data_IF_370229146015
#
_entry.id   IF_370229146015
#
_cell.length_a   1.000
_cell.length_b   1.000
_cell.length_c   1.000
_cell.angle_alpha   90.00
_cell.angle_beta   90.00
_cell.angle_gamma   90.00
#
_symmetry.space_group_name_H-M   'P 1'
#
loop_
_entity.id
_entity.type
_entity.pdbx_description
1 polymer ?
#
# COMPACT_ATOMS: atom_id res chain seq x y z
N UNK A 1 -29.38 -2.89 25.80
CA UNK A 1 -28.24 -1.98 26.18
C UNK A 1 -27.67 -2.72 27.27
N UNK A 2 -26.24 -2.99 27.07
CA UNK A 2 -25.58 -3.16 28.16
C UNK A 2 -24.31 -2.25 28.96
N UNK A 3 -24.76 -1.15 29.62
CA UNK A 3 -24.62 0.22 29.94
C UNK A 3 -22.91 -0.43 30.32
N UNK A 4 -22.43 -1.33 31.05
CA UNK A 4 -21.27 -1.76 31.58
C UNK A 4 -20.43 -1.74 30.23
N UNK A 5 -20.48 -2.62 29.25
CA UNK A 5 -20.13 -2.81 28.13
C UNK A 5 -19.56 -1.66 27.28
N UNK A 6 -20.98 -0.81 26.84
CA UNK A 6 -20.50 0.65 26.20
C UNK A 6 -19.68 1.09 26.68
N UNK A 7 -19.70 1.28 28.24
CA UNK A 7 -18.99 2.17 29.29
C UNK A 7 -17.50 1.75 28.82
N UNK A 8 -17.29 0.37 29.16
CA UNK A 8 -15.80 -0.09 28.57
C UNK A 8 -15.27 0.34 27.48
N UNK A 9 -16.04 0.48 26.56
CA UNK A 9 -15.93 0.12 25.08
C UNK A 9 -15.36 1.71 24.82
N UNK A 10 -15.91 3.07 25.26
CA UNK A 10 -16.25 4.09 25.11
C UNK A 10 -14.52 4.54 26.28
N UNK A 11 -14.17 4.23 27.22
CA UNK A 11 -12.99 3.81 27.77
C UNK A 11 -11.78 3.46 26.92
N UNK A 12 -11.93 2.84 26.29
CA UNK A 12 -11.27 2.21 25.49
C UNK A 12 -10.41 3.06 24.04
N UNK A 13 -11.88 4.03 23.57
CA UNK A 13 -11.30 5.03 22.44
C UNK A 13 -9.91 5.72 23.10
N UNK A 14 -9.97 6.39 24.55
CA UNK A 14 -9.07 7.10 24.82
C UNK A 14 -7.91 6.80 24.72
N UNK A 15 -7.73 5.34 25.01
CA UNK A 15 -6.62 4.62 24.89
C UNK A 15 -6.26 4.07 23.14
N UNK A 16 -6.96 4.08 22.76
CA UNK A 16 -6.83 4.19 20.98
C UNK A 16 -5.87 5.74 20.67
N UNK A 17 -7.21 6.21 20.60
CA UNK A 17 -6.49 7.69 20.53
C UNK A 17 -4.47 8.01 20.77
N UNK A 18 -4.74 7.54 21.99
CA UNK A 18 -2.97 7.95 22.67
C UNK A 18 -1.99 6.73 22.24
N UNK A 19 -2.35 5.80 21.81
CA UNK A 19 -2.03 5.19 20.71
C UNK A 19 -1.64 5.36 19.32
N UNK A 20 -2.11 6.47 18.89
CA UNK A 20 -2.13 6.86 17.34
C UNK A 20 -2.89 6.13 16.46
N UNK A 21 -4.12 5.24 16.98
CA UNK A 21 -4.68 4.00 15.94
C UNK A 21 -6.22 4.98 15.87
N UNK A 22 -6.04 5.74 15.05
CA UNK A 22 -7.44 6.23 14.82
C UNK A 22 -8.84 5.24 14.14
N UNK A 23 -8.01 4.90 13.50
CA UNK A 23 -9.33 3.34 13.44
C UNK A 23 -9.76 2.77 13.84
N UNK A 24 -9.13 2.53 15.51
CA UNK A 24 -9.78 1.22 16.03
C UNK A 24 -10.05 2.22 16.93
N UNK A 25 -10.24 3.65 17.68
CA UNK A 25 -10.51 4.57 18.02
C UNK A 25 -12.05 4.58 17.37
N UNK A 26 -11.94 5.21 16.24
CA UNK A 26 -13.48 5.37 15.65
C UNK A 26 -14.64 3.71 15.30
N UNK A 27 -13.62 2.87 15.20
CA UNK A 27 -14.52 1.34 15.34
C UNK A 27 -15.19 1.35 16.45
N UNK A 28 -13.96 1.48 18.11
CA UNK A 28 -14.87 1.22 19.13
C UNK A 28 -16.27 2.22 19.39
N UNK A 29 -16.16 3.76 19.05
CA UNK A 29 -16.92 4.78 19.03
C UNK A 29 -18.48 4.37 18.74
N UNK A 30 -17.95 3.86 17.17
CA UNK A 30 -18.88 3.21 16.24
C UNK A 30 -19.99 2.20 17.05
N UNK A 31 -19.39 1.08 17.69
CA UNK A 31 -19.71 -0.05 18.53
C UNK A 31 -20.33 0.08 19.97
N UNK A 32 -19.86 1.40 20.36
CA UNK A 32 -20.53 1.71 21.36
C UNK A 32 -21.99 2.90 20.91
N UNK A 33 -22.33 3.02 19.96
CA UNK A 33 -23.41 4.07 19.58
C UNK A 33 -23.76 3.14 19.09
N UNK A 34 -23.55 2.00 18.00
CA UNK A 34 -24.70 1.20 17.88
C UNK A 34 -25.27 -0.17 19.07
N UNK A 35 -24.45 -0.16 19.92
CA UNK A 35 -24.79 -1.25 21.14
C UNK A 35 -25.82 -0.09 21.85
N UNK A 36 -26.02 1.02 21.59
CA UNK A 36 -27.28 2.04 22.11
C UNK A 36 -28.43 1.73 21.68
N UNK A 37 -28.78 0.66 20.24
CA UNK A 37 -30.14 0.50 19.44
C UNK A 37 -30.77 1.41 19.09
N UNK A 38 -30.66 2.86 19.17
CA UNK A 38 -31.52 4.10 19.07
C UNK A 38 -32.40 4.37 20.36
N UNK A 39 -31.62 3.83 21.82
CA UNK A 39 -32.35 4.30 22.60
C UNK A 39 -31.37 5.02 23.31
N UNK A 40 -32.08 6.14 23.81
CA UNK A 40 -31.76 7.71 24.61
C UNK A 40 -30.41 7.42 25.43
N UNK A 41 -29.12 7.71 25.28
CA UNK A 41 -28.08 7.10 26.65
C UNK A 41 -29.05 7.99 27.97
N UNK A 42 -28.35 7.77 29.16
CA UNK A 42 -28.94 8.01 30.02
C UNK A 42 -27.50 9.08 30.89
N UNK A 43 -28.03 9.69 31.13
CA UNK A 43 -26.99 11.04 31.77
C UNK A 43 -25.41 10.96 31.85
N UNK A 44 -25.55 9.92 32.87
CA UNK A 44 -24.30 9.29 33.21
C UNK A 44 -23.41 8.67 31.87
N UNK A 45 -23.74 8.30 31.05
CA UNK A 45 -23.44 7.54 29.49
C UNK A 45 -23.40 8.84 28.47
N UNK A 46 -23.90 10.03 28.68
CA UNK A 46 -23.85 11.10 27.53
C UNK A 46 -22.11 11.84 28.44
N UNK A 47 -22.20 11.64 29.08
CA UNK A 47 -20.63 12.06 29.36
C UNK A 47 -19.36 11.47 29.09
N UNK A 48 -19.67 10.38 28.90
CA UNK A 48 -18.78 9.09 28.45
C UNK A 48 -18.65 9.45 27.17
N UNK A 49 -20.03 9.37 26.38
CA UNK A 49 -19.80 9.60 24.52
C UNK A 49 -19.26 10.84 24.40
N UNK A 50 -19.43 12.03 25.26
CA UNK A 50 -19.11 13.17 25.06
C UNK A 50 -17.52 13.81 24.88
N UNK A 51 -17.10 12.78 25.96
CA UNK A 51 -15.55 12.84 26.08
C UNK A 51 -14.85 12.08 25.61
N UNK A 52 -15.44 10.88 24.72
CA UNK A 52 -14.97 9.60 24.01
C UNK A 52 -14.57 10.71 22.77
N UNK A 53 -16.05 11.59 22.11
CA UNK A 53 -15.92 12.33 20.92
C UNK A 53 -14.94 13.63 20.70
N UNK A 54 -15.12 14.13 22.29
CA UNK A 54 -14.00 15.20 21.75
C UNK A 54 -12.09 14.66 21.82
N UNK A 55 -12.04 13.56 22.61
CA UNK A 55 -10.98 13.18 22.40
C UNK A 55 -10.70 13.13 20.99
N UNK A 56 -11.45 11.84 20.25
CA UNK A 56 -11.46 11.23 18.34
C UNK A 56 -11.54 12.92 17.68
N UNK A 57 -11.93 13.97 18.27
CA UNK A 57 -12.03 15.52 17.59
C UNK A 57 -10.69 16.00 17.61
N UNK A 58 -10.22 15.58 18.77
CA UNK A 58 -8.56 16.17 18.60
C UNK A 58 -7.29 15.38 17.98
N UNK A 59 -7.61 14.13 17.48
CA UNK A 59 -7.11 13.22 16.68
C UNK A 59 -6.56 14.57 15.35
N UNK A 60 -4.90 14.49 15.07
CA UNK A 60 -4.88 15.01 13.65
C UNK A 60 -5.79 14.36 12.09
N UNK A 61 -5.85 13.21 12.45
CA UNK A 61 -6.19 12.15 11.07
C UNK A 61 -8.02 12.66 11.08
N UNK A 62 -8.12 12.17 12.27
CA UNK A 62 -9.71 12.21 12.40
C UNK A 62 -9.79 13.91 11.83
N UNK A 63 -9.29 14.43 12.36
CA UNK A 63 -9.52 16.43 12.24
C UNK A 63 -9.36 16.64 10.49
N UNK A 64 -8.29 15.77 9.64
CA UNK A 64 -7.90 16.24 8.45
C UNK A 64 -9.35 15.69 7.70
N UNK A 65 -9.90 14.36 7.95
CA UNK A 65 -10.37 13.93 7.36
C UNK A 65 -11.95 14.19 7.65
N UNK A 66 -12.70 14.69 8.75
CA UNK A 66 -14.12 15.28 8.94
C UNK A 66 -14.38 16.34 8.29
N UNK A 67 -15.39 16.40 8.14
CA UNK A 67 -15.77 17.35 7.20
C UNK A 67 -16.81 18.54 7.91
N UNK A 68 -16.94 18.42 9.34
CA UNK A 68 -17.58 18.81 10.25
C UNK A 68 -16.61 18.57 11.50
N UNK A 69 -16.64 19.75 12.44
CA UNK A 69 -16.20 20.06 13.64
C UNK A 69 -17.59 18.65 15.01
N UNK A 70 -16.76 17.61 14.81
CA UNK A 70 -17.33 16.25 15.60
C UNK A 70 -17.71 17.03 17.03
N UNK A 71 -18.94 16.64 17.27
CA UNK A 71 -19.49 17.16 18.53
C UNK A 71 -20.65 16.47 18.74
N UNK A 72 -20.56 15.65 19.83
CA UNK A 72 -22.08 14.80 20.66
C UNK A 72 -23.11 15.62 21.35
N UNK A 73 -23.91 15.54 20.54
CA UNK A 73 -25.66 15.74 21.09
C UNK A 73 -26.40 14.89 21.23
N UNK A 74 -27.44 14.80 22.67
CA UNK A 74 -28.36 14.17 23.07
C UNK A 74 -29.59 13.64 22.03
N UNK A 75 -29.29 12.43 21.59
CA UNK A 75 -30.87 12.40 20.45
C UNK A 75 -29.82 12.40 19.02
N UNK A 76 -28.63 12.99 19.07
CA UNK A 76 -28.14 12.79 17.81
C UNK A 76 -27.55 11.66 17.21
N UNK A 77 -27.25 10.47 18.42
CA UNK A 77 -26.70 9.58 18.22
C UNK A 77 -26.20 8.74 16.78
N UNK A 78 -27.63 8.44 15.95
CA UNK A 78 -27.69 8.17 14.41
C UNK A 78 -26.50 8.85 13.57
N UNK A 79 -26.94 10.16 13.70
CA UNK A 79 -26.21 10.93 13.13
C UNK A 79 -24.93 11.40 13.25
N UNK A 80 -24.54 11.26 14.54
CA UNK A 80 -22.76 10.88 15.05
C UNK A 80 -22.97 9.88 14.59
N UNK A 81 -23.54 8.50 14.80
CA UNK A 81 -22.72 7.29 14.21
C UNK A 81 -22.53 7.68 12.69
N UNK A 82 -23.34 8.30 11.84
CA UNK A 82 -22.71 8.29 10.40
C UNK A 82 -21.98 9.29 9.99
N UNK A 83 -21.53 9.97 10.74
CA UNK A 83 -20.49 10.94 10.59
C UNK A 83 -19.26 9.95 11.22
N UNK A 84 -19.00 9.89 11.97
CA UNK A 84 -17.53 9.16 12.58
C UNK A 84 -17.75 7.74 11.24
N UNK A 85 -18.89 7.15 10.73
CA UNK A 85 -18.59 6.33 9.74
C UNK A 85 -17.82 6.78 8.41
N UNK A 86 -18.18 7.50 7.89
CA UNK A 86 -18.17 8.14 7.02
C UNK A 86 -16.53 8.95 7.25
N UNK A 87 -16.24 9.26 8.13
CA UNK A 87 -14.36 9.82 8.61
C UNK A 87 -13.97 8.28 8.65
N UNK A 88 -13.98 7.86 9.10
CA UNK A 88 -13.25 5.96 9.52
C UNK A 88 -13.36 5.46 7.94
N UNK A 89 -14.37 5.81 6.94
CA UNK A 89 -14.32 4.74 5.53
C UNK A 89 -13.10 6.10 4.62
N UNK A 90 -13.37 7.69 4.77
CA UNK A 90 -12.53 8.55 4.51
C UNK A 90 -10.71 8.19 4.81
N UNK A 91 -10.65 8.34 6.15
CA UNK A 91 -9.17 7.55 6.00
C UNK A 91 -8.65 6.25 5.75
N UNK A 92 -9.89 5.17 5.97
CA UNK A 92 -9.41 3.90 5.18
C UNK A 92 -9.28 3.80 3.98
N UNK A 93 -10.19 5.07 2.85
CA UNK A 93 -9.79 5.52 1.42
C UNK A 93 -8.35 5.96 1.08
N UNK A 94 -7.84 7.18 1.87
CA UNK A 94 -7.17 7.64 1.83
C UNK A 94 -5.59 6.69 2.08
N UNK A 95 -5.43 6.18 3.15
CA UNK A 95 -4.35 5.01 3.60
C UNK A 95 -4.37 3.74 2.08
N UNK A 96 -5.56 3.48 1.59
CA UNK A 96 -5.56 2.56 0.44
C UNK A 96 -5.27 3.11 -0.64
N UNK A 97 -5.46 4.62 -1.13
CA UNK A 97 -4.76 5.66 -2.12
C UNK A 97 -3.70 5.49 -2.14
N UNK A 98 -2.71 5.95 -0.70
CA UNK A 98 -1.42 6.10 -0.39
C UNK A 98 -0.91 4.86 -0.74
N UNK A 99 -1.19 3.64 -0.36
CA UNK A 99 -0.84 2.18 -0.69
C UNK A 99 -0.49 2.60 -2.56
N UNK A 100 -2.10 2.36 -3.00
CA UNK A 100 -1.89 2.67 -4.42
C UNK A 100 -0.99 3.23 -4.88
N UNK A 101 -0.90 4.86 -4.52
CA UNK A 101 -0.09 5.45 -5.67
C UNK A 101 1.12 5.30 -5.19
N UNK A 102 1.81 4.82 -4.36
CA UNK A 102 3.13 4.43 -3.83
C UNK A 102 3.11 3.05 -5.29
N UNK A 103 2.30 2.28 -5.12
CA UNK A 103 2.62 1.03 -5.93
C UNK A 103 2.94 1.05 -7.25
N UNK A 104 2.12 2.81 -7.32
CA UNK A 104 1.61 3.17 -8.97
C UNK A 104 3.00 3.67 -9.24
N UNK A 105 3.91 4.70 -8.40
CA UNK A 105 4.99 5.37 -8.45
C UNK A 105 5.94 4.31 -8.79
N UNK A 106 5.94 3.21 -8.23
CA UNK A 106 7.01 2.18 -7.88
C UNK A 106 7.18 1.34 -9.33
N UNK A 107 5.67 0.77 -10.15
CA UNK A 107 6.02 0.81 -10.98
C UNK A 107 6.28 1.16 -12.25
N UNK A 108 5.95 2.78 -12.27
CA UNK A 108 6.46 3.58 -13.08
C UNK A 108 7.56 3.81 -13.32
N UNK A 109 8.58 3.71 -11.78
CA UNK A 109 9.89 4.04 -12.07
C UNK A 109 10.51 2.89 -12.66
N UNK A 110 10.01 1.98 -12.60
CA UNK A 110 10.40 -0.01 -12.85
C UNK A 110 10.39 0.58 -14.50
N UNK A 111 9.31 0.52 -14.92
CA UNK A 111 9.21 0.81 -16.40
C UNK A 111 9.76 1.94 -16.93
N UNK A 112 10.24 3.05 -16.51
CA UNK A 112 10.69 4.10 -16.63
C UNK A 112 12.80 3.55 -17.06
N UNK A 113 13.01 2.87 -15.90
CA UNK A 113 14.10 2.81 -15.41
C UNK A 113 14.80 1.34 -16.64
N UNK A 114 13.67 1.05 -16.88
CA UNK A 114 14.06 -0.24 -17.97
C UNK A 114 13.67 0.13 -19.43
N UNK A 115 13.02 1.52 -19.47
CA UNK A 115 13.08 1.46 -21.01
C UNK A 115 14.10 2.42 -21.11
N UNK A 116 14.56 3.54 -20.25
CA UNK A 116 16.04 3.78 -20.44
C UNK A 116 17.37 3.07 -21.17
N UNK A 117 16.94 2.02 -20.13
CA UNK A 117 18.05 1.08 -20.60
C UNK A 117 17.81 0.25 -21.72
N UNK A 118 17.00 0.16 -21.60
CA UNK A 118 16.54 -0.47 -23.66
C UNK A 118 17.06 0.75 -24.80
N UNK A 119 16.69 2.07 -24.66
CA UNK A 119 17.31 3.00 -25.15
C UNK A 119 19.02 3.35 -25.29
N UNK A 120 19.30 3.14 -23.94
CA UNK A 120 21.16 3.22 -23.86
C UNK A 120 21.34 1.88 -24.95
N UNK A 121 20.98 0.38 -24.96
CA UNK A 121 21.10 -0.64 -25.35
C UNK A 121 21.48 0.00 -27.46
N UNK A 122 19.90 0.43 -27.68
CA UNK A 122 20.21 0.70 -29.46
C UNK A 122 21.01 1.52 -29.27
N UNK A 123 21.54 2.93 -28.44
CA UNK A 123 23.00 3.76 -28.40
C UNK A 123 24.36 2.87 -28.50
N UNK A 124 24.09 1.66 -28.00
CA UNK A 124 25.44 1.07 -28.27
C UNK A 124 26.11 0.92 -27.12
N UNK A 125 25.40 1.40 -26.15
CA UNK A 125 26.20 1.70 -24.38
C UNK A 125 25.14 1.41 -23.58
N UNK A 126 25.84 -0.42 -23.71
CA UNK A 126 25.45 -1.60 -22.57
C UNK A 126 25.50 -1.05 -21.07
N UNK A 127 26.86 0.01 -20.78
CA UNK A 127 27.25 0.13 -19.56
C UNK A 127 26.25 0.79 -18.82
N UNK A 128 25.62 2.19 -19.76
CA UNK A 128 24.50 2.76 -19.19
C UNK A 128 23.31 1.60 -18.83
N UNK A 129 23.17 0.81 -19.97
CA UNK A 129 22.26 0.45 -20.04
C UNK A 129 22.12 -0.82 -18.46
N UNK A 130 23.18 -1.59 -18.22
CA UNK A 130 23.23 -2.12 -16.84
C UNK A 130 23.31 -0.87 -15.91
N UNK A 131 23.43 -0.07 -15.45
CA UNK A 131 23.03 1.00 -14.59
C UNK A 131 21.76 1.27 -14.20
N UNK A 132 20.65 1.68 -15.60
CA UNK A 132 19.06 1.51 -15.72
C UNK A 132 18.64 0.55 -15.40
N UNK A 133 19.60 -1.07 -15.52
CA UNK A 133 18.50 -1.94 -14.96
C UNK A 133 18.85 -2.24 -13.58
N UNK A 134 19.95 -2.12 -12.96
CA UNK A 134 20.14 -1.94 -11.46
C UNK A 134 19.39 -1.09 -11.27
N UNK A 135 19.27 0.01 -11.25
CA UNK A 135 18.25 0.76 -10.81
C UNK A 135 16.41 0.11 -11.21
N UNK A 136 16.35 -0.34 -11.98
CA UNK A 136 14.94 -0.61 -12.17
C UNK A 136 14.64 -1.77 -11.16
N UNK A 137 16.15 -2.72 -11.29
CA UNK A 137 15.98 -3.53 -9.85
C UNK A 137 15.15 -3.75 -8.67
N UNK A 138 15.42 -2.00 -8.15
CA UNK A 138 15.76 -1.38 -6.54
C UNK A 138 13.88 -1.26 -6.52
N UNK A 139 12.97 -1.34 -7.21
CA UNK A 139 11.82 -0.76 -7.54
C UNK A 139 11.55 -2.13 -7.65
N UNK A 140 11.88 -3.14 -8.54
CA UNK A 140 11.39 -5.06 -8.72
C UNK A 140 10.52 -5.35 -6.80
N UNK A 141 9.53 -5.82 -6.95
CA UNK A 141 8.75 -6.81 -6.01
C UNK A 141 8.65 -8.32 -6.19
N UNK A 142 8.05 -8.38 -7.10
CA UNK A 142 7.15 -9.35 -7.52
C UNK A 142 6.79 -9.65 -9.11
N UNK A 143 7.63 -8.21 -9.64
CA UNK A 143 7.58 -8.57 -11.35
C UNK A 143 8.51 -9.02 -11.95
N UNK A 144 8.43 -10.89 -11.74
CA UNK A 144 9.57 -11.47 -12.43
C UNK A 144 9.83 -11.63 -13.43
N UNK A 145 8.63 -11.62 -14.86
CA UNK A 145 9.18 -11.16 -16.14
C UNK A 145 10.30 -10.00 -16.81
N UNK A 146 10.20 -9.18 -15.49
CA UNK A 146 11.37 -8.29 -15.82
C UNK A 146 12.69 -8.93 -15.87
N UNK A 147 13.36 -9.74 -15.64
CA UNK A 147 14.44 -10.27 -15.81
C UNK A 147 14.67 -10.87 -17.07
N UNK A 148 13.21 -11.01 -17.75
CA UNK A 148 13.35 -12.26 -19.28
C UNK A 148 13.28 -10.85 -19.87
N UNK A 149 12.41 -9.75 -19.82
CA UNK A 149 12.34 -8.81 -20.53
C UNK A 149 14.26 -7.62 -20.51
N UNK A 150 14.46 -8.02 -19.34
CA UNK A 150 16.11 -6.76 -19.26
C UNK A 150 17.21 -8.15 -20.62
N UNK A 151 17.04 -9.19 -19.98
CA UNK A 151 17.60 -10.16 -20.95
C UNK A 151 17.49 -10.60 -22.37
N UNK A 152 15.92 -10.39 -22.70
CA UNK A 152 15.92 -10.54 -24.15
C UNK A 152 16.50 -8.55 -24.95
N UNK A 153 16.26 -7.64 -24.62
CA UNK A 153 16.85 -6.64 -24.91
C UNK A 153 18.34 -6.91 -24.84
N UNK A 154 19.09 -7.49 -23.75
CA UNK A 154 20.54 -7.91 -23.92
C UNK A 154 20.66 -8.85 -25.01
N UNK A 155 19.94 -9.75 -25.57
CA UNK A 155 20.35 -10.52 -26.18
C UNK A 155 19.73 -9.61 -28.01
N UNK A 156 19.22 -9.18 -28.25
CA UNK A 156 18.73 -8.14 -28.52
C UNK A 156 20.22 -7.00 -29.43
N UNK A 157 20.38 -6.89 -28.13
CA UNK A 157 21.47 -5.79 -28.55
C UNK A 157 23.26 -6.74 -28.45
N UNK A 158 23.64 -7.81 -28.95
CA UNK A 158 24.27 -8.81 -28.93
C UNK A 158 25.20 -8.81 -27.56
N UNK A 159 24.44 -8.76 -26.45
CA UNK A 159 25.02 -8.39 -25.11
C UNK A 159 24.79 -9.81 -24.69
N UNK A 160 25.33 -10.80 -25.40
CA UNK A 160 24.98 -12.59 -24.59
C UNK A 160 25.37 -12.29 -23.34
N UNK A 161 26.70 -12.10 -23.15
CA UNK A 161 26.85 -12.63 -21.19
C UNK A 161 26.51 -11.57 -20.40
N UNK A 162 25.92 -10.74 -20.57
CA UNK A 162 25.07 -9.35 -20.01
C UNK A 162 23.93 -10.26 -19.71
N UNK A 163 23.14 -10.69 -20.74
CA UNK A 163 22.04 -11.19 -20.99
C UNK A 163 21.92 -12.57 -20.14
N UNK A 164 23.04 -13.52 -20.30
CA UNK A 164 22.98 -14.17 -19.10
C UNK A 164 23.21 -14.25 -17.77
N UNK A 165 23.60 -13.09 -17.29
CA UNK A 165 23.36 -12.59 -16.03
C UNK A 165 21.83 -12.41 -15.30
N UNK A 166 20.90 -11.79 -16.09
CA UNK A 166 19.43 -11.66 -16.02
C UNK A 166 19.49 -12.54 -15.97
N UNK A 167 19.08 -13.23 -17.16
CA UNK A 167 18.75 -14.69 -17.00
C UNK A 167 19.01 -15.37 -15.84
N UNK A 168 20.19 -15.44 -15.54
CA UNK A 168 20.14 -16.64 -13.83
C UNK A 168 19.57 -16.02 -12.80
N UNK A 169 19.87 -14.59 -13.03
CA UNK A 169 18.61 -13.78 -11.84
C UNK A 169 17.60 -14.16 -11.55
N UNK A 170 16.96 -14.43 -12.67
CA UNK A 170 15.39 -14.65 -13.01
C UNK A 170 15.06 -16.08 -12.58
N UNK A 171 16.05 -17.25 -13.40
CA UNK A 171 15.62 -18.22 -12.63
C UNK A 171 16.19 -18.52 -10.60
N UNK A 172 16.65 -17.95 -10.90
CA UNK A 172 16.71 -17.38 -9.01
C UNK A 172 15.64 -17.47 -8.35
N UNK A 173 15.16 -15.99 -8.91
CA UNK A 173 13.75 -16.14 -8.21
C UNK A 173 12.39 -16.91 -9.02
N UNK A 174 12.73 -17.79 -9.98
CA UNK A 174 11.59 -18.23 -10.34
C UNK A 174 12.07 -19.65 -11.31
N UNK A 175 12.78 -20.63 -10.09
CA UNK A 175 13.61 -21.88 -10.84
C UNK A 175 12.47 -23.01 -12.27
N UNK A 176 11.51 -22.61 -12.02
CA UNK A 176 10.66 -23.29 -13.33
C UNK A 176 10.06 -22.31 -14.76
N UNK A 177 10.33 -21.30 -14.57
CA UNK A 177 10.33 -20.44 -15.64
C UNK A 177 11.01 -21.17 -17.24
N UNK A 178 10.17 -21.30 -17.82
CA UNK A 178 10.95 -22.50 -19.33
C UNK A 178 10.93 -20.88 -19.82
N UNK A 179 10.83 -20.21 -20.59
CA UNK A 179 11.16 -18.93 -21.26
C UNK A 179 12.60 -18.58 -20.62
N UNK A 180 12.70 -18.34 -19.41
CA UNK A 180 14.13 -18.07 -18.99
C UNK A 180 15.07 -19.04 -19.11
N UNK A 181 14.65 -20.44 -19.21
CA UNK A 181 15.53 -21.81 -19.52
C UNK A 181 15.82 -21.57 -21.36
N UNK A 182 14.83 -21.80 -21.94
CA UNK A 182 15.08 -21.40 -23.41
C UNK A 182 15.93 -20.13 -24.14
N UNK A 183 15.52 -19.16 -23.03
CA UNK A 183 16.46 -17.87 -23.31
C UNK A 183 17.82 -18.25 -22.77
N UNK A 184 18.26 -19.11 -22.08
CA UNK A 184 19.65 -19.62 -21.55
C UNK A 184 20.63 -20.35 -22.30
N UNK A 185 19.50 -21.27 -23.49
CA UNK A 185 20.29 -22.05 -23.84
C UNK A 185 20.30 -21.76 -25.10
N UNK A 186 19.81 -20.83 -25.73
CA UNK A 186 20.28 -19.61 -26.82
C UNK A 186 21.00 -18.78 -26.65
N UNK A 187 21.10 -17.79 -25.53
CA UNK A 187 22.01 -17.21 -25.60
C UNK A 187 23.25 -17.99 -25.23
N UNK A 188 23.50 -19.22 -24.72
CA UNK A 188 24.95 -19.85 -24.39
C UNK A 188 25.29 -20.50 -25.86
N UNK A 189 24.00 -20.67 -27.23
CA UNK A 189 23.91 -20.67 -28.40
C UNK A 189 25.72 -19.78 -28.74
N UNK A 190 24.54 -18.68 -29.02
CA UNK A 190 24.86 -17.01 -29.82
C UNK A 190 26.42 -16.90 -29.00
N UNK A 191 26.96 -16.84 -28.02
CA UNK A 191 27.42 -16.80 -27.25
C UNK A 191 28.99 -17.73 -27.99
N UNK A 192 29.21 -19.12 -28.38
CA UNK A 192 29.73 -19.49 -29.47
C UNK A 192 30.21 -18.60 -30.64
N UNK A 193 31.54 -18.31 -30.90
CA UNK A 193 31.68 -18.07 -32.35
C UNK A 193 31.10 -19.21 -33.05
N UNK A 194 30.31 -19.46 -34.27
CA UNK A 194 30.25 -20.48 -35.55
C UNK A 194 31.54 -20.80 -35.83
N UNK A 195 31.73 -22.13 -35.87
CA UNK A 195 33.48 -22.78 -36.04
C UNK A 195 34.02 -22.58 -37.71
#
# INVERSE_FOLDING_TARGET
MNISHIRLTLGRVKTSCARRDPERALDLALSALEALDGQTPPTDLRGDIRTAVTTLATDPDVKAHAPEPLAYQPGDEQALARRLRAVRDAIKAAKEREDYEATLQRKLQLDRCFKDGKAFLAEGKPSEADACFAEALRFYRDETAIFGMMAKAMMEAGEYVRALGHIRAGLKAAPGNAALSQMAEECARLRQPEP
#
